data_IF_253308000270
#
_entry.id   IF_253308000270
#
_cell.length_a   1.000
_cell.length_b   1.000
_cell.length_c   1.000
_cell.angle_alpha   90.00
_cell.angle_beta   90.00
_cell.angle_gamma   90.00
#
_symmetry.space_group_name_H-M   'P 1'
#
loop_
_entity.id
_entity.type
_entity.pdbx_description
1 polymer ?
#
# COMPACT_ATOMS: atom_id res chain seq x y z
N UNK A 1 0.57 -14.38 75.42
CA UNK A 1 -0.28 -14.32 73.96
C UNK A 1 0.38 -14.87 72.89
N UNK A 2 0.63 -15.83 72.19
CA UNK A 2 0.75 -16.19 70.89
C UNK A 2 -0.01 -16.81 70.31
N UNK A 3 -1.14 -16.24 69.30
CA UNK A 3 -2.00 -17.29 68.41
C UNK A 3 -2.00 -18.05 67.57
N UNK A 4 -2.23 -18.77 67.34
CA UNK A 4 -1.75 -20.57 66.77
C UNK A 4 -3.07 -20.07 65.99
N UNK A 5 -2.74 -19.63 64.92
CA UNK A 5 -3.84 -19.27 63.48
C UNK A 5 -3.76 -20.85 63.05
N UNK A 6 -4.53 -21.80 62.79
CA UNK A 6 -4.77 -23.19 62.11
C UNK A 6 -4.67 -23.02 60.17
N UNK A 7 -3.86 -23.28 59.70
CA UNK A 7 -3.81 -23.42 57.84
C UNK A 7 -5.45 -23.60 57.69
N UNK A 8 -5.92 -22.72 56.69
CA UNK A 8 -6.42 -22.61 56.18
C UNK A 8 -6.70 -23.85 55.00
N UNK A 9 -7.78 -24.71 55.20
CA UNK A 9 -7.76 -25.91 54.48
C UNK A 9 -8.89 -25.08 53.18
N UNK A 10 -8.30 -25.17 52.12
CA UNK A 10 -9.01 -24.48 50.94
C UNK A 10 -9.98 -25.56 50.66
N UNK A 11 -10.95 -25.57 51.15
CA UNK A 11 -12.17 -26.93 50.26
C UNK A 11 -12.24 -26.60 48.61
N UNK A 12 -11.54 -26.64 47.48
CA UNK A 12 -11.47 -26.51 46.55
C UNK A 12 -12.79 -27.97 45.99
N UNK A 13 -13.77 -27.32 46.02
CA UNK A 13 -14.94 -28.19 45.54
C UNK A 13 -14.55 -28.34 43.88
N UNK A 14 -14.03 -29.64 43.74
CA UNK A 14 -13.75 -29.93 41.95
C UNK A 14 -15.14 -29.84 41.39
N UNK A 15 -15.31 -28.89 40.68
CA UNK A 15 -15.60 -28.90 39.71
C UNK A 15 -15.25 -29.45 38.50
N UNK A 16 -15.51 -31.16 38.20
CA UNK A 16 -14.88 -31.77 37.44
C UNK A 16 -15.11 -30.74 35.63
N UNK A 17 -14.90 -30.21 34.94
CA UNK A 17 -14.72 -29.44 33.81
C UNK A 17 -14.68 -30.83 32.40
N UNK A 18 -15.73 -31.49 32.05
CA UNK A 18 -15.06 -32.26 30.73
C UNK A 18 -14.00 -32.34 30.18
N UNK A 19 -13.31 -33.46 30.23
CA UNK A 19 -12.14 -33.35 29.42
C UNK A 19 -11.64 -32.44 28.30
N UNK A 20 -13.20 -32.92 27.40
CA UNK A 20 -12.88 -32.05 26.11
C UNK A 20 -12.59 -30.38 25.83
N UNK A 21 -13.23 -29.77 27.23
CA UNK A 21 -13.62 -28.06 27.41
C UNK A 21 -11.76 -27.99 28.60
N UNK A 22 -11.42 -28.72 28.91
CA UNK A 22 -9.88 -29.00 29.44
C UNK A 22 -8.68 -28.83 28.70
N UNK A 23 -9.10 -29.73 27.54
CA UNK A 23 -8.30 -29.46 26.19
C UNK A 23 -8.53 -28.89 25.34
N UNK A 24 -9.06 -27.96 25.51
CA UNK A 24 -9.23 -27.17 24.74
C UNK A 24 -9.10 -25.51 25.18
N UNK A 25 -9.47 -25.73 26.65
CA UNK A 25 -8.90 -24.51 27.38
C UNK A 25 -7.46 -24.42 27.73
N UNK A 26 -6.84 -25.53 28.11
CA UNK A 26 -5.24 -25.67 27.60
C UNK A 26 -4.38 -25.45 26.48
N UNK A 27 -5.03 -25.53 25.33
CA UNK A 27 -4.98 -25.23 23.54
C UNK A 27 -5.26 -23.30 23.78
N UNK A 28 -6.02 -23.17 24.47
CA UNK A 28 -5.93 -21.70 24.52
C UNK A 28 -5.03 -20.72 25.17
N UNK A 29 -4.96 -21.60 26.20
CA UNK A 29 -3.66 -20.82 27.29
C UNK A 29 -2.10 -20.96 26.48
N UNK A 30 -1.85 -21.93 26.00
CA UNK A 30 -0.92 -22.03 25.41
C UNK A 30 -0.53 -21.01 24.12
N UNK A 31 -1.69 -21.16 23.68
CA UNK A 31 -1.84 -20.03 22.21
C UNK A 31 -1.61 -18.50 22.81
N UNK A 32 -2.70 -18.57 23.80
CA UNK A 32 -2.04 -17.37 24.77
C UNK A 32 -0.30 -17.26 25.62
N UNK A 33 -0.20 -17.67 25.77
CA UNK A 33 1.08 -17.74 25.84
C UNK A 33 2.43 -18.08 24.95
N UNK A 34 2.05 -18.14 23.81
CA UNK A 34 2.88 -18.10 22.92
C UNK A 34 3.00 -16.58 22.25
N UNK A 35 1.32 -16.04 22.29
CA UNK A 35 1.59 -14.75 21.81
C UNK A 35 2.12 -14.03 22.23
N UNK A 36 1.95 -14.19 24.08
CA UNK A 36 3.02 -13.22 25.35
C UNK A 36 4.20 -13.55 24.99
N UNK A 37 4.83 -14.63 24.52
CA UNK A 37 6.06 -14.45 24.34
C UNK A 37 6.61 -14.10 23.28
N UNK A 38 5.93 -13.95 22.07
CA UNK A 38 5.75 -13.33 20.97
C UNK A 38 6.13 -11.76 20.84
N UNK A 39 5.03 -11.18 21.85
CA UNK A 39 4.99 -9.83 21.60
C UNK A 39 6.01 -9.41 22.86
N UNK A 40 6.80 -10.06 24.04
CA UNK A 40 7.87 -9.68 25.18
C UNK A 40 9.32 -9.52 23.83
N UNK A 41 9.51 -10.70 23.13
CA UNK A 41 10.33 -10.84 22.36
C UNK A 41 10.95 -9.49 20.90
N UNK A 42 9.02 -9.35 20.87
CA UNK A 42 9.52 -8.14 19.84
C UNK A 42 9.83 -6.99 20.33
N UNK A 43 8.87 -6.78 21.70
CA UNK A 43 9.02 -5.46 22.87
C UNK A 43 10.85 -5.49 23.62
N UNK A 44 11.40 -6.28 23.54
CA UNK A 44 12.78 -6.57 24.14
C UNK A 44 13.64 -6.12 23.39
N UNK A 45 13.27 -6.82 21.71
CA UNK A 45 14.46 -6.58 21.19
C UNK A 45 14.18 -5.06 20.21
N UNK A 46 12.93 -4.58 20.23
CA UNK A 46 12.75 -2.94 19.84
C UNK A 46 13.32 -2.15 20.65
N UNK A 47 13.56 -2.58 22.29
CA UNK A 47 13.98 -1.66 23.05
C UNK A 47 15.50 -1.69 23.19
N UNK A 48 15.75 -2.51 22.93
CA UNK A 48 17.30 -2.52 22.94
C UNK A 48 17.95 -2.37 21.58
N UNK A 49 16.97 -2.44 20.51
CA UNK A 49 17.57 -1.42 19.13
C UNK A 49 17.29 0.07 19.21
N UNK A 50 16.52 0.69 20.13
CA UNK A 50 16.12 1.74 20.33
C UNK A 50 17.17 2.26 20.83
N UNK A 51 17.54 1.63 22.09
CA UNK A 51 18.81 2.06 23.09
C UNK A 51 19.97 2.14 22.12
N UNK A 52 20.28 1.21 21.60
CA UNK A 52 21.77 1.01 20.70
C UNK A 52 21.71 0.89 19.17
N UNK A 53 21.78 2.48 19.37
CA UNK A 53 22.35 3.36 17.60
C UNK A 53 22.70 2.32 17.07
N UNK A 54 23.91 1.85 17.51
CA UNK A 54 25.06 1.02 16.69
C UNK A 54 24.36 -0.59 16.05
N UNK A 55 23.60 -1.15 16.57
CA UNK A 55 22.78 -1.90 16.34
C UNK A 55 21.66 -1.81 15.53
N UNK A 56 20.77 -0.39 16.01
CA UNK A 56 19.94 -0.08 14.88
C UNK A 56 20.40 -0.21 13.30
N UNK A 57 21.68 0.45 13.27
CA UNK A 57 22.39 0.78 12.08
C UNK A 57 22.47 -0.78 11.39
N UNK A 58 23.02 -1.92 12.12
CA UNK A 58 23.60 -2.89 11.33
C UNK A 58 22.36 -3.81 10.82
N UNK A 59 21.04 -3.46 11.46
CA UNK A 59 20.18 -4.32 11.34
C UNK A 59 19.22 -4.07 10.47
N UNK A 60 19.56 -2.41 9.99
CA UNK A 60 18.81 -1.73 8.80
C UNK A 60 19.52 -2.09 7.53
N UNK A 61 21.17 -1.74 7.85
CA UNK A 61 21.90 -2.72 6.51
C UNK A 61 21.65 -3.87 6.23
N UNK A 62 21.23 -4.73 7.06
CA UNK A 62 21.09 -5.79 6.22
C UNK A 62 19.38 -6.11 5.77
N UNK A 63 18.35 -5.04 6.51
CA UNK A 63 17.29 -5.41 5.97
C UNK A 63 17.41 -4.31 4.32
N UNK A 64 18.20 -3.91 4.14
CA UNK A 64 18.49 -2.72 2.70
C UNK A 64 18.99 -3.89 1.74
N UNK A 65 19.94 -5.26 2.48
CA UNK A 65 20.96 -6.01 1.90
C UNK A 65 19.76 -7.43 1.26
N UNK A 66 18.53 -7.71 2.19
CA UNK A 66 17.43 -8.55 1.42
C UNK A 66 16.92 -8.39 -0.04
N UNK A 67 17.17 -9.14 -0.79
CA UNK A 67 16.54 -9.82 -1.92
C UNK A 67 14.82 -9.15 -2.50
N UNK A 68 14.26 -9.34 -0.78
CA UNK A 68 12.83 -8.98 -1.22
C UNK A 68 12.61 -7.10 -1.48
N UNK A 69 13.88 -6.66 -0.36
CA UNK A 69 13.83 -5.27 -0.51
C UNK A 69 14.51 -4.65 -1.82
N UNK A 70 15.78 -5.34 -2.45
CA UNK A 70 16.00 -4.96 -3.60
C UNK A 70 15.30 -4.95 -4.18
N UNK A 71 14.36 -6.20 -4.63
CA UNK A 71 13.46 -6.38 -5.80
C UNK A 71 11.94 -4.96 -5.38
N UNK A 72 11.62 -4.97 -3.95
CA UNK A 72 10.65 -3.89 -3.94
C UNK A 72 11.01 -2.54 -4.59
N UNK A 73 12.63 -2.15 -4.27
CA UNK A 73 13.09 -0.78 -4.33
C UNK A 73 13.19 -0.65 -6.09
N UNK A 74 13.72 -1.80 -6.94
CA UNK A 74 13.61 -1.79 -8.66
C UNK A 74 12.66 -1.60 -8.47
N UNK A 75 11.49 -2.39 -8.87
CA UNK A 75 10.01 -2.65 -9.02
C UNK A 75 8.77 -0.60 -8.90
N UNK A 76 9.42 -0.47 -7.80
CA UNK A 76 8.62 0.87 -7.28
C UNK A 76 9.54 1.60 -7.92
N UNK A 77 10.72 1.89 -8.48
CA UNK A 77 11.61 2.61 -9.07
C UNK A 77 10.70 2.85 -10.43
N UNK A 78 10.10 1.81 -10.87
CA UNK A 78 9.87 1.80 -12.04
C UNK A 78 8.45 2.55 -12.02
N UNK A 79 7.36 1.98 -11.09
CA UNK A 79 5.81 2.94 -11.28
C UNK A 79 6.25 4.09 -10.57
N UNK A 80 6.99 5.00 -9.61
CA UNK A 80 7.11 5.77 -9.76
C UNK A 80 7.63 6.81 -11.24
N UNK A 81 8.65 6.06 -12.17
CA UNK A 81 8.81 6.56 -13.52
C UNK A 81 7.84 6.77 -14.06
N UNK A 82 6.57 5.38 -14.13
CA UNK A 82 5.72 5.44 -14.90
C UNK A 82 4.75 7.17 -14.52
N UNK A 83 4.68 7.10 -12.83
CA UNK A 83 4.13 8.22 -12.61
C UNK A 83 4.43 9.41 -12.90
N UNK A 84 5.61 9.99 -13.21
CA UNK A 84 6.27 11.03 -13.49
C UNK A 84 6.23 11.07 -14.95
N UNK A 85 6.20 9.84 -15.97
CA UNK A 85 5.63 9.97 -17.11
C UNK A 85 4.30 10.60 -17.92
N UNK A 86 3.80 10.27 -16.44
CA UNK A 86 2.20 10.53 -16.99
C UNK A 86 1.90 11.60 -16.48
N UNK A 87 2.22 12.11 -15.94
CA UNK A 87 2.45 14.04 -15.14
C UNK A 87 2.65 14.41 -16.61
N UNK A 88 4.01 14.14 -17.28
CA UNK A 88 4.56 14.91 -18.50
C UNK A 88 3.68 14.82 -19.92
N UNK A 89 2.76 13.44 -19.80
CA UNK A 89 1.97 13.14 -21.11
C UNK A 89 0.86 13.79 -20.82
N UNK A 90 0.55 14.22 -19.51
CA UNK A 90 -1.01 15.04 -19.06
C UNK A 90 -0.44 16.67 -20.10
N UNK A 91 0.40 17.18 -19.08
CA UNK A 91 0.83 18.53 -19.42
C UNK A 91 1.65 18.48 -20.85
N UNK A 92 2.07 17.92 -21.93
CA UNK A 92 2.44 17.65 -23.21
C UNK A 92 0.60 17.87 -23.73
N UNK A 93 -0.11 16.89 -23.17
CA UNK A 93 -1.61 16.70 -24.01
C UNK A 93 -1.91 18.54 -24.03
N UNK A 94 -1.91 19.08 -22.62
CA UNK A 94 -2.48 20.00 -22.27
C UNK A 94 -2.30 21.31 -23.45
N UNK A 95 -0.80 21.39 -23.59
CA UNK A 95 0.00 22.15 -24.54
C UNK A 95 -0.53 22.21 -26.47
N UNK A 96 -0.03 20.41 -26.51
CA UNK A 96 -0.59 20.24 -27.51
C UNK A 96 -2.64 20.50 -28.08
N UNK A 97 -3.09 20.52 -27.14
CA UNK A 97 -4.78 21.24 -27.31
C UNK A 97 -4.87 22.22 -27.18
N UNK A 98 -4.27 23.29 -26.22
CA UNK A 98 -4.68 24.17 -25.53
C UNK A 98 -5.62 24.52 -24.31
N UNK A 99 -5.75 22.86 -24.18
CA UNK A 99 -6.71 22.83 -23.05
C UNK A 99 -6.35 23.24 -21.43
N UNK A 100 -6.19 24.93 -20.98
CA UNK A 100 -5.86 25.01 -19.93
C UNK A 100 -6.87 24.79 -19.07
N UNK A 101 -6.89 24.00 -17.52
CA UNK A 101 -8.11 24.91 -16.63
C UNK A 101 -8.31 26.22 -16.12
N UNK A 102 -7.19 26.51 -15.91
CA UNK A 102 -6.88 27.68 -15.19
C UNK A 102 -6.79 29.00 -16.28
N UNK A 103 -7.39 30.34 -16.31
CA UNK A 103 -7.21 31.28 -17.28
C UNK A 103 -5.46 32.01 -17.19
N UNK A 104 -4.87 32.06 -16.08
CA UNK A 104 -3.46 32.23 -15.70
C UNK A 104 -2.61 31.59 -17.01
N UNK A 105 -2.69 30.08 -17.18
CA UNK A 105 -2.14 29.26 -17.56
C UNK A 105 -2.22 29.40 -19.22
N UNK A 106 -2.88 29.92 -19.33
CA UNK A 106 -3.49 30.28 -21.13
C UNK A 106 -1.86 31.25 -21.54
N UNK A 107 -1.67 30.86 -22.46
CA UNK A 107 -0.69 31.17 -23.20
C UNK A 107 -0.65 32.39 -24.09
N UNK A 108 -1.92 33.45 -24.21
CA UNK A 108 -2.56 34.46 -24.28
C UNK A 108 -3.80 34.81 -23.39
N UNK A 109 -3.86 35.73 -23.40
CA UNK A 109 -5.18 36.45 -22.92
C UNK A 109 -6.66 36.63 -23.73
N UNK A 110 -6.57 36.19 -25.05
CA UNK A 110 -7.25 36.51 -25.72
C UNK A 110 -7.94 35.01 -26.20
N UNK A 111 -7.52 34.07 -25.54
CA UNK A 111 -8.12 32.42 -26.29
C UNK A 111 -8.82 32.14 -24.98
N UNK A 112 -9.82 31.15 -24.93
CA UNK A 112 -10.91 30.99 -24.15
C UNK A 112 -10.50 29.80 -23.36
N UNK A 113 -10.51 29.52 -22.44
CA UNK A 113 -10.67 28.41 -21.07
C UNK A 113 -11.27 27.74 -21.94
N UNK A 114 -10.91 26.78 -22.50
CA UNK A 114 -11.25 24.92 -22.74
C UNK A 114 -10.96 23.96 -21.65
N UNK A 115 -12.15 23.69 -20.86
CA UNK A 115 -12.21 23.20 -19.40
C UNK A 115 -11.95 21.32 -19.79
N UNK A 116 -12.95 20.97 -20.63
CA UNK A 116 -13.41 19.83 -21.36
C UNK A 116 -12.97 19.56 -21.96
N UNK A 117 -11.64 19.37 -22.65
CA UNK A 117 -11.13 18.32 -23.81
C UNK A 117 -11.25 16.96 -22.95
N UNK A 118 -12.08 15.82 -23.77
CA UNK A 118 -11.82 14.55 -23.38
C UNK A 118 -10.67 13.86 -23.09
N UNK A 119 -9.69 14.13 -24.25
CA UNK A 119 -8.80 13.21 -24.09
C UNK A 119 -7.54 13.81 -23.07
N UNK A 120 -7.61 15.28 -23.13
CA UNK A 120 -6.90 15.36 -21.70
C UNK A 120 -8.15 14.49 -19.90
N UNK A 121 -8.98 15.22 -20.26
CA UNK A 121 -9.59 14.47 -19.29
C UNK A 121 -9.11 12.75 -18.73
N UNK A 122 -9.00 12.51 -20.20
CA UNK A 122 -8.46 10.37 -20.13
C UNK A 122 -7.21 10.09 -19.55
N UNK A 123 -6.50 11.51 -19.61
CA UNK A 123 -5.52 11.27 -19.28
C UNK A 123 -5.22 11.50 -17.59
N UNK A 124 -5.90 12.35 -17.52
CA UNK A 124 -6.78 12.68 -15.71
C UNK A 124 -6.87 11.77 -15.34
N UNK A 125 -7.85 10.80 -16.07
CA UNK A 125 -7.97 9.67 -15.27
C UNK A 125 -7.16 8.48 -14.87
N UNK A 126 -6.70 8.47 -16.31
CA UNK A 126 -5.53 7.47 -15.88
C UNK A 126 -4.41 7.63 -14.83
N UNK A 127 -4.53 8.77 -14.85
CA UNK A 127 -3.08 9.16 -13.53
C UNK A 127 -3.64 9.06 -12.07
N UNK A 128 -4.91 9.70 -11.93
CA UNK A 128 -5.82 9.65 -10.51
C UNK A 128 -5.71 8.05 -10.54
N UNK A 129 -6.16 7.26 -11.28
CA UNK A 129 -6.40 5.53 -11.29
C UNK A 129 -4.99 4.70 -10.87
N UNK A 130 -3.72 5.27 -11.27
CA UNK A 130 -2.45 5.58 -11.16
C UNK A 130 -1.97 5.71 -9.70
N UNK A 131 -2.64 7.22 -9.29
CA UNK A 131 -2.46 7.15 -7.82
C UNK A 131 -2.64 6.33 -6.89
N UNK A 132 -3.94 5.91 -6.97
CA UNK A 132 -5.32 5.66 -5.94
C UNK A 132 -4.89 3.92 -6.15
N UNK A 133 -3.70 3.60 -6.77
CA UNK A 133 -3.48 2.26 -6.95
C UNK A 133 -1.96 1.63 -6.42
N UNK A 134 -1.27 3.00 -7.05
CA UNK A 134 0.57 2.46 -6.73
C UNK A 134 0.99 3.38 -5.41
N UNK A 135 0.09 4.41 -4.35
CA UNK A 135 0.01 4.43 -2.95
C UNK A 135 0.33 2.92 -2.06
N UNK A 136 -1.39 2.63 -1.90
CA UNK A 136 -1.81 1.40 -1.32
C UNK A 136 -0.08 0.18 -1.62
N UNK A 137 0.14 0.13 -3.19
CA UNK A 137 1.44 -0.66 -3.06
C UNK A 137 2.52 -0.32 -2.48
N UNK A 138 3.07 0.85 -2.26
CA UNK A 138 4.30 1.46 -1.69
C UNK A 138 4.28 1.01 -0.51
N UNK A 139 2.75 1.10 0.11
CA UNK A 139 2.60 1.44 1.29
C UNK A 139 2.84 -0.67 2.28
N UNK A 140 2.44 -1.45 1.21
CA UNK A 140 2.30 -2.31 1.51
C UNK A 140 3.26 -3.56 0.75
N UNK A 141 3.67 -3.02 0.04
CA UNK A 141 4.86 -3.52 -0.71
C UNK A 141 6.45 -3.32 0.36
N UNK A 142 6.12 -2.09 1.21
CA UNK A 142 7.36 -2.47 2.16
C UNK A 142 7.23 -2.68 3.09
N UNK A 143 5.53 -2.67 3.97
CA UNK A 143 5.47 -3.52 4.58
C UNK A 143 5.70 -5.02 4.30
N UNK A 144 5.57 -5.39 3.57
CA UNK A 144 5.83 -6.85 3.09
C UNK A 144 7.01 -7.08 3.35
N UNK A 145 7.81 -6.33 2.60
CA UNK A 145 9.00 -6.77 2.61
C UNK A 145 10.20 -6.58 4.14
N UNK A 146 9.51 -6.12 5.11
CA UNK A 146 9.72 -5.89 6.45
C UNK A 146 9.92 -7.38 7.26
N UNK A 147 8.55 -8.10 6.28
CA UNK A 147 7.97 -9.69 6.89
C UNK A 147 9.14 -10.72 6.53
N UNK A 148 10.22 -10.50 5.84
CA UNK A 148 10.81 -11.27 5.23
C UNK A 148 10.42 -12.18 4.52
N UNK A 149 9.75 -12.28 3.53
CA UNK A 149 9.02 -13.58 2.49
C UNK A 149 9.98 -14.26 1.70
N UNK A 150 9.37 -14.81 1.27
CA UNK A 150 10.27 -15.90 -0.04
C UNK A 150 10.52 -15.03 -0.85
N UNK A 151 11.70 -14.63 -1.52
CA UNK A 151 12.29 -13.79 -2.66
C UNK A 151 11.68 -14.32 -3.70
N UNK A 152 10.98 -15.79 -4.30
CA UNK A 152 10.50 -15.69 -5.82
C UNK A 152 9.33 -15.26 -5.54
N UNK A 153 8.68 -15.60 -4.72
CA UNK A 153 7.08 -14.98 -4.23
C UNK A 153 6.88 -13.97 -4.24
N UNK A 154 7.82 -12.84 -3.61
CA UNK A 154 7.75 -11.31 -4.00
C UNK A 154 8.09 -10.84 -5.11
N UNK A 155 9.37 -11.01 -5.55
CA UNK A 155 9.44 -11.18 -7.27
C UNK A 155 8.09 -10.99 -8.18
N UNK A 156 7.28 -12.91 -8.10
CA UNK A 156 6.60 -12.75 -8.90
C UNK A 156 4.96 -11.74 -8.40
N UNK A 157 4.91 -11.42 -7.45
CA UNK A 157 3.66 -10.51 -6.57
C UNK A 157 4.03 -8.81 -7.63
N UNK A 158 5.38 -8.28 -6.90
CA UNK A 158 6.13 -7.73 -8.02
C UNK A 158 5.72 -7.27 -9.27
N UNK A 159 5.83 -8.39 -10.15
CA UNK A 159 6.24 -8.04 -11.98
C UNK A 159 4.70 -8.33 -11.85
N UNK A 160 3.77 -9.10 -11.59
CA UNK A 160 2.56 -8.87 -12.36
C UNK A 160 1.36 -7.76 -12.19
N UNK A 161 1.72 -7.35 -11.07
CA UNK A 161 1.44 -5.97 -10.38
C UNK A 161 1.85 -4.73 -11.08
N UNK A 162 3.33 -4.96 -11.53
CA UNK A 162 3.68 -3.50 -12.63
C UNK A 162 3.15 -4.07 -14.04
N UNK A 163 2.91 -5.66 -14.07
CA UNK A 163 2.65 -5.75 -15.48
C UNK A 163 1.11 -5.08 -16.09
N UNK A 164 0.36 -5.74 -14.72
CA UNK A 164 -1.11 -5.48 -14.76
C UNK A 164 -1.37 -3.73 -14.89
N UNK A 165 -0.55 -3.11 -14.21
CA UNK A 165 -0.53 -1.49 -14.25
C UNK A 165 -0.53 -1.05 -16.04
N UNK A 166 0.80 -1.40 -16.18
CA UNK A 166 1.53 -1.36 -17.34
C UNK A 166 0.24 -1.13 -18.58
N UNK A 167 -0.29 -2.52 -18.51
CA UNK A 167 -1.05 -2.99 -19.77
C UNK A 167 -2.60 -1.91 -19.29
N UNK A 168 -3.00 -2.07 -17.84
CA UNK A 168 -4.40 -0.74 -17.88
C UNK A 168 -4.01 0.71 -18.42
N UNK A 169 -2.89 0.93 -18.68
CA UNK A 169 -2.59 2.59 -18.76
C UNK A 169 -2.53 2.69 -20.65
N UNK A 170 -1.80 1.48 -20.99
CA UNK A 170 -1.68 1.11 -22.48
C UNK A 170 -3.10 0.81 -22.53
N UNK A 171 -4.18 0.06 -21.98
CA UNK A 171 -5.08 0.09 -22.47
C UNK A 171 -6.21 1.23 -22.60
N UNK A 172 -5.74 1.94 -21.84
CA UNK A 172 -6.85 3.54 -21.77
C UNK A 172 -6.13 4.22 -22.30
N UNK A 173 -4.92 4.25 -22.51
CA UNK A 173 -3.92 5.24 -24.10
C UNK A 173 -4.34 5.19 -25.18
N UNK A 174 -4.54 4.02 -25.61
CA UNK A 174 -4.72 3.14 -26.70
C UNK A 174 -5.93 3.34 -27.72
N UNK A 175 -6.90 2.99 -26.90
CA UNK A 175 -8.31 2.98 -27.19
C UNK A 175 -9.31 4.09 -28.11
N UNK A 176 -8.58 4.35 -29.10
CA UNK A 176 -9.43 5.27 -29.88
C UNK A 176 -10.82 5.73 -28.80
N UNK A 177 -11.24 7.30 -28.86
CA UNK A 177 -12.20 7.61 -28.26
C UNK A 177 -13.75 6.56 -29.33
N UNK A 178 -14.07 5.92 -28.90
CA UNK A 178 -15.51 5.24 -29.59
C UNK A 178 -16.34 6.18 -29.16
N UNK A 179 -16.92 6.66 -29.94
CA UNK A 179 -17.84 7.82 -30.40
C UNK A 179 -19.21 7.08 -30.01
N UNK A 180 -19.49 6.47 -28.83
CA UNK A 180 -20.95 6.27 -28.11
C UNK A 180 -20.37 7.23 -26.82
N UNK A 181 -21.91 8.64 -26.94
CA UNK A 181 -21.99 9.04 -26.29
C UNK A 181 -22.86 8.34 -25.89
N UNK A 182 -23.76 8.10 -24.47
CA UNK A 182 -24.75 8.26 -23.96
C UNK A 182 -24.81 9.62 -22.71
N UNK A 183 -25.54 9.99 -23.08
CA UNK A 183 -26.03 10.94 -21.76
C UNK A 183 -25.10 12.02 -21.27
N UNK A 184 -24.19 12.75 -21.81
CA UNK A 184 -24.03 14.04 -21.03
C UNK A 184 -23.06 15.17 -22.31
N UNK A 185 -22.96 15.51 -23.39
CA UNK A 185 -22.53 16.14 -24.07
C UNK A 185 -22.90 17.60 -23.72
N UNK A 186 -22.94 18.34 -22.38
CA UNK A 186 -23.28 20.28 -22.13
C UNK A 186 -21.65 20.46 -21.98
N UNK A 187 -20.83 20.80 -22.96
CA UNK A 187 -21.37 21.77 -24.29
C UNK A 187 -20.46 22.11 -24.70
N UNK A 188 -20.74 22.37 -26.35
CA UNK A 188 -19.36 23.41 -27.32
C UNK A 188 -18.78 21.97 -28.23
N UNK A 189 -19.76 21.08 -28.76
CA UNK A 189 -19.42 20.75 -30.02
C UNK A 189 -19.78 22.19 -31.23
N UNK A 190 -18.57 22.92 -31.27
CA UNK A 190 -18.74 24.01 -32.39
C UNK A 190 -17.91 23.72 -33.46
N UNK A 191 -18.56 23.02 -34.63
CA UNK A 191 -17.58 23.04 -35.52
C UNK A 191 -18.80 24.28 -37.06
N UNK A 192 -18.12 25.12 -36.76
CA UNK A 192 -18.48 25.89 -37.95
C UNK A 192 -17.59 27.22 -38.44
#
# INVERSE_FOLDING_TARGET
MCLVVPPLVLQSNTFRVPYHQQTFLKSLFLISEEIHIQYTRLTLTAVILLFNRSALSYKMSIFIDSAAFKSFAFYSAILALKLFAMIFLTAMNRFRKNAFANPEDLPSKKMKVVLDDPDVERVRRAHRNDLENILPFFALGFLYSCTQPDPDTVNMLFKVFTLARFAHTFGICSLPCETTCPHNCISGCNRG
#
